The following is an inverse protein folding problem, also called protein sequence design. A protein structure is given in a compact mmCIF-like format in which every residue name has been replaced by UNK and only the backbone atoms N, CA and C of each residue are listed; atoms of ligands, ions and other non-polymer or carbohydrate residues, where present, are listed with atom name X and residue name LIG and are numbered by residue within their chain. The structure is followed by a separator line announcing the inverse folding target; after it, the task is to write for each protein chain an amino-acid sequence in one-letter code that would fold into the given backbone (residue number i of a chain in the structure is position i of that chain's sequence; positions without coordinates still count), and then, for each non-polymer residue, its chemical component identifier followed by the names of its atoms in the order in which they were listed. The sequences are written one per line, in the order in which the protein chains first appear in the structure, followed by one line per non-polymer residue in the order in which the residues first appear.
data_IF_596365136631
#
_entry.id   IF_596365136631
#
_cell.length_a   1.000
_cell.length_b   1.000
_cell.length_c   1.000
_cell.angle_alpha   90.00
_cell.angle_beta   90.00
_cell.angle_gamma   90.00
#
_symmetry.space_group_name_H-M   'P 1'
#
loop_
_entity.id
_entity.type
_entity.pdbx_description
1 polymer ?
#
# COMPACT_ATOMS: atom_id res chain seq x y z
N UNK A 1 -12.58 -7.62 4.29
CA UNK A 1 -11.60 -6.92 3.88
C UNK A 1 -12.59 -5.60 3.61
N UNK A 2 -13.50 -5.78 2.67
CA UNK A 2 -14.66 -5.01 2.09
C UNK A 2 -14.68 -4.03 3.45
N UNK A 3 -15.17 -4.44 4.82
CA UNK A 3 -15.72 -4.12 5.89
C UNK A 3 -14.89 -3.38 6.12
N UNK A 4 -13.54 -3.43 6.60
CA UNK A 4 -12.28 -2.98 7.56
C UNK A 4 -11.72 -1.68 6.09
N UNK A 5 -11.94 -1.70 4.96
CA UNK A 5 -11.69 -0.91 3.60
C UNK A 5 -12.50 0.75 4.33
N UNK A 6 -14.10 -0.18 4.28
CA UNK A 6 -15.48 1.18 4.49
C UNK A 6 -14.92 1.67 5.96
N UNK A 7 -14.60 0.98 7.59
CA UNK A 7 -14.43 1.79 8.35
C UNK A 7 -13.18 2.33 8.54
N UNK A 8 -11.89 2.14 7.41
CA UNK A 8 -11.10 2.95 7.27
C UNK A 8 -11.66 5.05 6.79
N UNK A 9 -12.22 4.36 5.45
CA UNK A 9 -13.02 5.27 4.35
C UNK A 9 -14.18 6.26 5.85
N UNK A 10 -14.69 5.37 6.29
CA UNK A 10 -15.47 6.22 7.47
C UNK A 10 -14.45 7.18 8.70
N UNK A 11 -13.51 6.74 9.06
CA UNK A 11 -12.56 7.24 9.55
C UNK A 11 -11.88 8.53 9.54
N UNK A 12 -11.01 8.23 7.83
CA UNK A 12 -11.18 9.15 7.33
C UNK A 12 -11.77 10.60 6.87
N UNK A 13 -13.11 10.43 6.24
CA UNK A 13 -14.04 11.32 6.24
C UNK A 13 -14.53 12.05 7.60
N UNK A 14 -14.41 11.15 9.00
CA UNK A 14 -14.59 11.66 10.01
C UNK A 14 -13.46 12.71 10.85
N UNK A 15 -12.13 12.15 10.39
CA UNK A 15 -11.21 13.41 10.78
C UNK A 15 -10.42 14.36 9.05
N UNK A 16 -11.63 14.41 8.11
CA UNK A 16 -11.50 15.38 6.86
C UNK A 16 -10.24 15.19 6.20
N UNK A 17 -10.27 13.74 6.34
CA UNK A 17 -8.66 13.50 5.73
C UNK A 17 -8.72 12.92 3.80
N UNK A 18 -10.23 12.50 3.75
CA UNK A 18 -10.64 12.37 2.72
C UNK A 18 -11.21 13.12 1.53
N UNK A 19 -10.98 14.86 2.07
CA UNK A 19 -11.40 16.22 1.57
C UNK A 19 -9.21 16.76 1.68
N UNK A 20 -8.49 16.13 2.29
CA UNK A 20 -7.23 16.90 2.51
C UNK A 20 -6.41 17.13 1.06
N UNK A 21 -5.52 17.69 1.15
CA UNK A 21 -4.27 17.79 0.28
C UNK A 21 -3.85 16.45 -0.10
N UNK A 22 -3.82 15.75 -1.06
CA UNK A 22 -3.66 14.40 -1.27
C UNK A 22 -1.91 14.55 -1.15
N UNK A 23 -1.03 15.47 -1.23
CA UNK A 23 0.22 15.50 -1.57
C UNK A 23 0.47 15.27 -0.03
N UNK A 24 -0.09 15.52 1.00
CA UNK A 24 0.00 15.44 2.19
C UNK A 24 -0.20 13.92 3.03
N UNK A 25 -0.81 13.46 2.22
CA UNK A 25 -1.69 11.86 2.36
C UNK A 25 -0.45 11.02 1.64
N UNK A 26 0.17 11.96 -0.05
CA UNK A 26 1.14 10.71 -0.25
C UNK A 26 2.44 11.20 0.74
N UNK A 27 2.59 11.88 1.63
CA UNK A 27 4.17 12.01 2.43
C UNK A 27 3.64 11.31 3.45
N UNK A 28 2.58 11.05 4.02
CA UNK A 28 2.14 10.09 5.64
C UNK A 28 2.58 8.47 5.17
N UNK A 29 1.95 8.34 3.29
CA UNK A 29 2.18 6.78 2.94
C UNK A 29 3.89 6.79 3.01
N UNK A 30 4.75 7.31 2.43
CA UNK A 30 6.27 7.19 2.39
C UNK A 30 6.67 7.42 4.20
N UNK A 31 5.70 8.07 5.06
CA UNK A 31 6.60 7.98 6.57
C UNK A 31 6.22 6.46 6.84
N UNK A 32 5.26 5.94 7.01
CA UNK A 32 4.93 4.35 7.29
C UNK A 32 5.95 3.29 6.42
N UNK A 33 6.00 3.86 4.97
CA UNK A 33 7.19 2.89 4.50
C UNK A 33 8.31 2.71 4.81
N UNK A 34 9.23 4.12 5.42
CA UNK A 34 10.08 4.21 6.30
C UNK A 34 9.54 3.30 7.35
N UNK A 35 8.93 3.08 8.07
CA UNK A 35 8.90 2.86 9.40
C UNK A 35 8.69 1.01 9.18
N UNK A 36 7.77 0.80 8.31
CA UNK A 36 8.47 -0.88 7.80
C UNK A 36 10.02 -1.14 7.10
N UNK A 37 10.22 -0.24 6.46
CA UNK A 37 11.97 -0.39 6.69
C UNK A 37 13.04 -0.42 7.98
N UNK A 38 12.44 0.83 9.17
CA UNK A 38 13.20 0.86 10.35
C UNK A 38 12.90 -0.40 11.05
N UNK A 39 11.27 -0.88 10.84
CA UNK A 39 11.08 -2.38 12.08
C UNK A 39 12.17 -3.42 11.24
N UNK A 40 11.92 -3.87 9.95
CA UNK A 40 12.88 -4.42 9.25
C UNK A 40 14.50 -4.52 9.99
N UNK A 41 14.49 -3.64 9.39
CA UNK A 41 16.17 -3.20 9.95
C UNK A 41 16.33 -3.49 11.52
N UNK A 42 15.78 -3.45 12.68
CA UNK A 42 15.39 -3.52 13.75
C UNK A 42 15.15 -5.20 14.45
N UNK A 43 14.96 -6.16 13.11
CA UNK A 43 13.69 -7.07 13.71
C UNK A 43 12.78 -7.27 14.16
N UNK A 44 12.20 -5.87 14.32
CA UNK A 44 11.03 -5.65 15.28
C UNK A 44 9.35 -6.29 14.76
N UNK A 45 9.45 -7.77 14.64
CA UNK A 45 8.04 -7.97 14.27
C UNK A 45 6.80 -6.94 14.73
N UNK A 46 6.65 -6.52 15.89
CA UNK A 46 5.31 -6.10 16.51
C UNK A 46 5.08 -5.10 15.33
N UNK A 47 6.24 -3.92 15.28
CA UNK A 47 5.92 -2.55 14.60
C UNK A 47 6.13 -2.76 12.96
N UNK A 48 6.45 -3.68 12.38
CA UNK A 48 6.38 -4.69 11.37
C UNK A 48 5.25 -5.05 10.98
N UNK A 49 4.15 -5.40 11.53
CA UNK A 49 2.99 -5.87 11.51
C UNK A 49 1.80 -4.54 11.30
N UNK A 50 2.49 -3.44 12.45
CA UNK A 50 2.31 -2.32 12.40
C UNK A 50 2.10 -1.72 11.36
N UNK A 51 3.44 -0.86 10.92
CA UNK A 51 3.79 -0.43 9.57
C UNK A 51 3.37 -0.88 8.14
N UNK A 52 2.74 -2.23 7.93
CA UNK A 52 2.52 -2.74 7.09
C UNK A 52 1.06 -2.42 7.04
N UNK A 53 0.21 -2.39 8.10
CA UNK A 53 -1.40 -1.94 8.11
C UNK A 53 -0.95 -0.14 7.42
N UNK A 54 -0.31 0.25 8.58
CA UNK A 54 -0.26 1.82 8.32
C UNK A 54 -0.19 2.38 6.68
N UNK A 55 0.83 1.68 5.79
CA UNK A 55 0.84 1.82 4.25
C UNK A 55 -0.14 1.46 3.96
N UNK A 56 -0.93 0.56 4.04
CA UNK A 56 -2.26 -0.10 3.52
C UNK A 56 -3.18 1.09 4.32
N UNK A 57 -3.54 1.58 4.94
CA UNK A 57 -4.54 2.04 5.61
C UNK A 57 -4.36 3.99 5.02
N UNK A 58 -2.92 4.33 4.89
CA UNK A 58 -2.99 5.46 4.13
C UNK A 58 -2.82 5.68 2.24
N UNK A 59 -2.80 3.92 2.05
CA UNK A 59 -3.49 4.10 0.72
C UNK A 59 -4.48 3.95 0.34
N UNK A 60 -5.14 3.29 1.51
CA UNK A 60 -6.61 3.24 1.32
C UNK A 60 -7.13 4.72 1.40
N UNK A 61 -7.04 5.39 1.83
CA UNK A 61 -7.17 7.30 2.14
C UNK A 61 -6.60 7.84 0.88
N UNK A 62 -5.43 7.48 0.33
CA UNK A 62 -5.12 8.12 -0.88
C UNK A 62 -6.41 7.74 -2.02
N UNK A 63 -6.59 6.34 -1.87
CA UNK A 63 -7.49 6.01 -3.43
C UNK A 63 -8.65 6.94 -3.02
N UNK A 64 -9.19 6.63 -2.00
CA UNK A 64 -10.46 7.56 -1.37
C UNK A 64 -10.22 9.22 -2.08
N UNK A 65 -9.33 9.96 -1.83
CA UNK A 65 -9.29 11.07 -2.25
C UNK A 65 -9.42 11.21 -3.38
N UNK A 66 -8.80 10.27 -4.17
CA UNK A 66 -9.32 10.52 -5.90
C UNK A 66 -10.16 9.53 -6.32
N UNK A 67 -10.93 9.24 -5.28
CA UNK A 67 -12.67 8.73 -6.50
C UNK A 67 -12.57 7.17 -6.75
N UNK A 68 -11.15 6.57 -6.06
CA UNK A 68 -10.51 5.50 -6.38
C UNK A 68 -11.23 4.29 -4.98
N UNK A 69 -11.54 2.83 -5.54
CA UNK A 69 -11.64 1.71 -4.16
C UNK A 69 -10.24 1.02 -4.04
N UNK A 70 -9.85 1.13 -3.14
CA UNK A 70 -8.44 0.03 -3.20
C UNK A 70 -8.38 -1.34 -3.51
N UNK A 71 -9.25 -1.97 -3.56
CA UNK A 71 -10.01 -3.17 -4.43
C UNK A 71 -9.73 -2.88 -6.02
N UNK A 72 -10.46 -2.28 -6.19
CA UNK A 72 -10.01 -1.40 -7.72
C UNK A 72 -8.50 -1.57 -8.30
N UNK A 73 -8.36 -1.06 -7.59
CA UNK A 73 -6.69 -0.40 -7.57
C UNK A 73 -5.73 -1.94 -7.80
N UNK A 74 -5.92 -2.62 -6.77
CA UNK A 74 -5.72 -3.96 -6.34
C UNK A 74 -6.19 -5.16 -7.49
N UNK A 75 -6.94 -4.75 -7.91
CA UNK A 75 -7.42 -5.80 -9.01
C UNK A 75 -6.29 -5.23 -10.79
N UNK A 76 -6.64 -3.81 -10.75
CA UNK A 76 -5.70 -3.42 -11.68
C UNK A 76 -4.27 -4.22 -11.94
N UNK A 77 -3.76 -3.97 -10.65
CA UNK A 77 -2.08 -4.08 -10.57
C UNK A 77 -2.08 -5.51 -10.84
N UNK A 78 -2.87 -6.35 -10.09
CA UNK A 78 -3.13 -8.01 -10.18
C UNK A 78 -3.08 -8.26 -11.78
N UNK A 79 -4.20 -8.01 -12.11
CA UNK A 79 -4.44 -8.17 -13.93
C UNK A 79 -2.81 -7.96 -14.72
N UNK A 80 -2.18 -7.24 -14.20
CA UNK A 80 -0.29 -6.36 -14.76
C UNK A 80 0.25 -7.98 -14.11
N UNK A 81 0.31 -8.45 -13.09
CA UNK A 81 0.91 -9.49 -12.57
C UNK A 81 0.81 -10.85 -13.16
N UNK A 82 -0.55 -11.40 -13.03
CA UNK A 82 -0.91 -12.99 -12.65
C UNK A 82 -0.94 -13.31 -14.15
N UNK A 83 0.00 -12.52 -15.14
CA UNK A 83 0.58 -13.46 -16.25
C UNK A 83 2.31 -13.58 -16.66
N UNK A 84 2.31 -12.69 -15.26
CA UNK A 84 4.11 -12.45 -15.83
C UNK A 84 5.32 -13.63 -15.71
N UNK A 85 5.58 -13.89 -17.00
CA UNK A 85 6.52 -14.93 -16.75
C UNK A 85 8.20 -14.32 -16.31
N UNK A 86 8.78 -15.08 -15.71
CA UNK A 86 10.12 -14.80 -15.20
C UNK A 86 10.75 -15.39 -14.19
N UNK A 87 11.96 -15.47 -13.33
CA UNK A 87 12.11 -16.18 -12.64
C UNK A 87 12.95 -15.37 -11.33
N UNK A 88 12.81 -16.09 -9.84
CA UNK A 88 13.43 -14.94 -8.80
C UNK A 88 14.82 -15.27 -8.54
N UNK A 89 15.76 -14.25 -8.67
CA UNK A 89 17.33 -14.05 -8.60
C UNK A 89 17.68 -13.26 -7.84
N UNK A 90 18.59 -14.05 -6.54
CA UNK A 90 19.03 -13.12 -5.33
C UNK A 90 17.61 -12.50 -4.61
N UNK A 91 16.27 -13.25 -4.82
CA UNK A 91 15.60 -13.37 -3.59
C UNK A 91 14.54 -11.47 -4.46
N UNK A 92 14.59 -11.58 -5.72
CA UNK A 92 14.25 -10.24 -7.03
C UNK A 92 13.97 -10.96 -7.77
N UNK A 93 12.32 -10.94 -8.13
CA UNK A 93 11.53 -11.02 -9.20
C UNK A 93 11.82 -10.43 -10.55
N UNK A 94 12.51 -11.66 -11.44
CA UNK A 94 13.20 -10.99 -12.55
C UNK A 94 12.07 -11.33 -13.77
N UNK A 95 11.38 -10.56 -14.51
CA UNK A 95 11.03 -10.86 -15.83
C UNK A 95 11.35 -10.95 -16.87
N UNK A 96 10.92 -12.21 -17.08
CA UNK A 96 11.51 -12.96 -18.57
C UNK A 96 12.37 -12.37 -19.61
N UNK A 97 11.74 -11.09 -20.22
CA UNK A 97 12.30 -10.29 -21.17
C UNK A 97 13.20 -9.64 -20.65
N UNK A 98 13.55 -9.19 -19.15
CA UNK A 98 14.93 -8.68 -18.46
C UNK A 98 15.76 -10.08 -18.47
N UNK A 99 15.53 -10.64 -18.64
CA UNK A 99 16.34 -12.26 -18.56
C UNK A 99 17.46 -11.96 -19.91
N UNK A 100 18.16 -11.49 -19.99
CA UNK A 100 19.22 -11.33 -21.24
C UNK A 100 19.75 -12.93 -21.28
#
# INVERSE_FOLDING_TARGET
MDELVKLIEEWSKNKGLDKAESSKQMLKTVEEVGEVAAALARSDKDALRDGIGDVVVTLIILAQQHGMDLYECLNCAYDEIKNRAGKTVNGVFVKESDLK
#
